data_IF_637787497142
#
_entry.id   IF_637787497142
#
_cell.length_a   1.000
_cell.length_b   1.000
_cell.length_c   1.000
_cell.angle_alpha   90.00
_cell.angle_beta   90.00
_cell.angle_gamma   90.00
#
_symmetry.space_group_name_H-M   'P 1'
#
loop_
_entity.id
_entity.type
_entity.pdbx_description
1 polymer ?
#
# COMPACT_ATOMS: atom_id res chain seq x y z
N UNK A 1 -13.26 13.45 12.05
CA UNK A 1 -14.32 13.36 10.70
C UNK A 1 -15.07 12.64 10.21
N UNK A 2 -16.04 13.06 9.59
CA UNK A 2 -16.80 12.03 9.09
C UNK A 2 -16.32 11.14 7.78
N UNK A 3 -16.75 9.91 7.73
CA UNK A 3 -16.25 9.21 6.70
C UNK A 3 -16.44 10.12 5.00
N UNK A 4 -17.74 10.49 4.65
CA UNK A 4 -18.30 11.07 3.74
C UNK A 4 -17.34 12.64 3.70
N UNK A 5 -16.95 13.09 4.80
CA UNK A 5 -15.74 14.80 4.50
C UNK A 5 -14.36 14.13 3.81
N UNK A 6 -14.23 12.75 4.21
CA UNK A 6 -12.90 12.31 4.45
C UNK A 6 -12.64 12.18 2.84
N UNK A 7 -13.77 11.04 2.51
CA UNK A 7 -14.21 10.85 0.77
C UNK A 7 -14.25 11.51 -0.11
N UNK A 8 -15.14 13.34 0.06
CA UNK A 8 -15.04 14.34 -0.17
C UNK A 8 -13.22 15.15 -0.55
N UNK A 9 -12.67 15.32 0.62
CA UNK A 9 -11.58 15.36 0.71
C UNK A 9 -10.68 15.02 -0.58
N UNK A 10 -11.09 13.52 -0.80
CA UNK A 10 -10.24 12.37 -1.65
C UNK A 10 -10.57 13.06 -3.21
N UNK A 11 -11.82 12.82 -3.80
CA UNK A 11 -12.41 13.75 -4.73
C UNK A 11 -11.81 14.59 -5.09
N UNK A 12 -11.96 15.85 -4.61
CA UNK A 12 -10.95 16.84 -4.49
C UNK A 12 -9.37 16.89 -5.21
N UNK A 13 -8.50 16.31 -3.90
CA UNK A 13 -7.25 15.91 -4.35
C UNK A 13 -6.95 15.48 -5.59
N UNK A 14 -8.02 14.17 -6.14
CA UNK A 14 -7.31 13.41 -7.33
C UNK A 14 -7.89 14.35 -8.47
N UNK A 15 -9.05 15.20 -8.50
CA UNK A 15 -9.40 16.41 -9.28
C UNK A 15 -8.24 16.77 -9.59
N UNK A 16 -7.20 17.46 -8.88
CA UNK A 16 -6.50 18.47 -9.17
C UNK A 16 -4.58 17.96 -9.09
N UNK A 17 -4.72 16.67 -8.22
CA UNK A 17 -3.38 16.09 -8.91
C UNK A 17 -3.09 14.99 -9.27
N UNK A 18 -2.29 14.88 -10.58
CA UNK A 18 -2.31 13.72 -11.58
C UNK A 18 -0.37 13.52 -10.86
N UNK A 19 -0.70 12.21 -10.15
CA UNK A 19 0.64 11.90 -9.95
C UNK A 19 1.02 10.68 -10.57
N UNK A 20 2.37 10.65 -10.84
CA UNK A 20 3.14 9.89 -11.49
C UNK A 20 3.60 8.48 -10.83
N UNK A 21 3.93 7.44 -11.05
CA UNK A 21 4.55 6.55 -9.82
C UNK A 21 5.62 6.85 -9.45
N UNK A 22 5.41 6.97 -8.05
CA UNK A 22 6.68 7.08 -7.55
C UNK A 22 7.75 6.22 -7.77
N UNK A 23 9.26 6.35 -7.70
CA UNK A 23 10.43 5.55 -7.40
C UNK A 23 10.08 4.17 -6.38
N UNK A 24 9.28 4.17 -5.20
CA UNK A 24 9.50 3.67 -4.44
C UNK A 24 8.40 2.12 -5.11
N UNK A 25 7.00 2.27 -5.96
CA UNK A 25 6.22 1.65 -6.21
C UNK A 25 7.47 0.85 -7.29
N UNK A 26 8.41 1.12 -7.87
CA UNK A 26 9.26 0.34 -8.71
C UNK A 26 9.72 -0.70 -8.26
N UNK A 27 10.32 -0.49 -7.00
CA UNK A 27 11.35 -1.50 -5.86
C UNK A 27 9.93 -2.42 -5.48
N UNK A 28 8.73 -2.46 -5.93
CA UNK A 28 7.94 -3.68 -5.44
C UNK A 28 7.89 -4.42 -6.44
N UNK A 29 8.02 -4.37 -7.94
CA UNK A 29 7.27 -4.44 -8.98
C UNK A 29 7.93 -6.16 -8.97
N UNK A 30 9.79 -6.09 -9.07
CA UNK A 30 10.18 -7.27 -9.58
C UNK A 30 9.70 -8.21 -8.63
N UNK A 31 9.79 -8.38 -7.31
CA UNK A 31 9.09 -9.26 -6.51
C UNK A 31 7.59 -9.45 -6.86
N UNK A 32 6.60 -8.14 -6.77
CA UNK A 32 5.34 -8.61 -6.95
C UNK A 32 5.13 -9.72 -8.40
N UNK A 33 5.73 -8.68 -9.33
CA UNK A 33 5.60 -9.49 -10.71
C UNK A 33 6.07 -11.17 -11.01
N UNK A 34 7.22 -12.11 -9.67
CA UNK A 34 7.57 -13.13 -9.39
C UNK A 34 6.58 -13.74 -8.75
N UNK A 35 5.52 -13.24 -7.93
CA UNK A 35 4.62 -14.05 -7.60
C UNK A 35 3.12 -14.10 -8.27
N UNK A 36 3.03 -13.58 -9.53
CA UNK A 36 2.25 -13.05 -10.26
C UNK A 36 2.36 -14.97 -11.35
N UNK A 37 0.91 -14.88 -11.23
CA UNK A 37 0.45 -16.25 -12.36
C UNK A 37 -0.78 -15.87 -13.41
N UNK A 38 -0.83 -16.85 -14.10
CA UNK A 38 -1.73 -16.20 -15.21
C UNK A 38 -3.23 -16.29 -14.50
N UNK A 39 -3.57 -17.18 -13.49
CA UNK A 39 -4.70 -17.34 -12.81
C UNK A 39 -4.84 -16.49 -11.89
N UNK A 40 -3.82 -15.36 -11.17
CA UNK A 40 -4.29 -14.59 -10.09
C UNK A 40 -4.81 -14.01 -10.26
N UNK A 41 -5.43 -13.51 -9.13
CA UNK A 41 -6.46 -12.43 -8.66
C UNK A 41 -5.98 -11.78 -7.52
N UNK A 42 -5.82 -10.28 -8.44
CA UNK A 42 -5.35 -9.23 -7.65
C UNK A 42 -6.31 -8.02 -6.87
N UNK A 43 -6.49 -7.81 -5.68
CA UNK A 43 -7.22 -6.54 -5.25
C UNK A 43 -6.27 -5.07 -4.77
N UNK A 44 -6.16 -4.35 -5.21
CA UNK A 44 -5.74 -3.09 -4.42
C UNK A 44 -6.64 -2.14 -3.73
N UNK A 45 -6.36 -2.04 -2.34
CA UNK A 45 -7.45 -1.36 -1.40
C UNK A 45 -6.53 0.14 -1.44
N UNK A 46 -7.35 0.95 -1.69
CA UNK A 46 -6.92 2.49 -2.10
C UNK A 46 -6.35 2.81 -3.04
N UNK A 47 -6.56 2.37 -4.23
CA UNK A 47 -6.09 2.62 -5.44
C UNK A 47 -5.64 3.51 -5.70
N UNK A 48 -6.06 4.65 -5.29
CA UNK A 48 -6.04 6.21 -5.60
C UNK A 48 -6.37 6.39 -7.44
N UNK A 49 -5.11 6.94 -8.12
CA UNK A 49 -5.26 6.74 -9.90
C UNK A 49 -4.26 5.18 -10.25
N UNK A 50 -4.28 4.27 -9.67
CA UNK A 50 -4.43 2.64 -9.93
C UNK A 50 -2.89 2.81 -10.58
N UNK A 51 -1.76 3.35 -10.20
CA UNK A 51 -0.67 3.47 -10.64
C UNK A 51 0.16 2.36 -10.97
N UNK A 52 0.40 1.64 -9.93
CA UNK A 52 0.86 -0.09 -10.01
C UNK A 52 -0.36 -1.09 -11.11
N UNK A 53 -1.47 -0.71 -11.06
CA UNK A 53 -2.38 -1.71 -11.71
C UNK A 53 -2.30 -1.53 -12.90
N UNK A 54 -2.58 -0.20 -13.65
CA UNK A 54 -2.14 0.31 -14.90
C UNK A 54 -0.71 -0.38 -15.27
N UNK A 55 0.71 -0.33 -14.91
CA UNK A 55 1.91 -0.61 -14.91
C UNK A 55 1.68 -2.85 -14.90
N UNK A 56 1.36 -3.28 -13.93
CA UNK A 56 0.77 -4.53 -14.47
C UNK A 56 0.24 -4.83 -15.88
N UNK A 57 -0.77 -3.72 -15.93
CA UNK A 57 -1.99 -4.34 -17.34
C UNK A 57 -0.78 -4.12 -18.44
N UNK A 58 0.00 -2.70 -18.60
CA UNK A 58 0.53 -2.16 -19.85
C UNK A 58 1.63 -3.25 -20.12
N UNK A 59 2.66 -3.78 -19.24
CA UNK A 59 3.56 -4.82 -19.18
C UNK A 59 3.03 -5.73 -19.47
N UNK A 60 1.78 -6.45 -19.37
CA UNK A 60 1.27 -7.99 -19.72
C UNK A 60 1.53 -8.72 -18.52
N UNK A 61 1.46 -8.17 -17.12
CA UNK A 61 1.79 -9.00 -16.06
C UNK A 61 0.99 -9.98 -15.69
N UNK A 62 -0.03 -9.02 -15.61
CA UNK A 62 -1.80 -9.59 -15.35
C UNK A 62 -2.53 -9.58 -16.67
N UNK A 63 -3.93 -10.31 -16.92
CA UNK A 63 -4.91 -9.87 -17.58
C UNK A 63 -5.67 -9.06 -16.71
N UNK A 64 -6.29 -7.70 -17.48
CA UNK A 64 -7.05 -6.86 -17.05
C UNK A 64 -8.38 -7.64 -15.94
N UNK A 65 -8.67 -8.39 -16.64
CA UNK A 65 -10.16 -9.07 -15.61
C UNK A 65 -9.93 -9.41 -14.03
N UNK A 66 -8.86 -10.06 -14.29
CA UNK A 66 -7.96 -10.41 -13.02
C UNK A 66 -7.39 -9.41 -11.90
N UNK A 67 -7.88 -7.91 -12.18
CA UNK A 67 -7.29 -7.01 -11.61
C UNK A 67 -8.79 -6.28 -10.66
N UNK A 68 -9.02 -6.34 -9.46
CA UNK A 68 -9.86 -5.67 -8.75
C UNK A 68 -9.01 -4.65 -8.09
N UNK A 69 -10.17 -3.27 -7.66
CA UNK A 69 -9.55 -2.05 -6.98
C UNK A 69 -10.87 -2.06 -6.25
N UNK A 70 -10.81 -1.13 -5.00
CA UNK A 70 -11.37 0.05 -4.25
C UNK A 70 -11.15 1.08 -3.77
N UNK A 71 -11.75 2.47 -3.80
CA UNK A 71 -10.98 3.25 -3.06
C UNK A 71 -12.58 3.96 -2.81
N UNK A 72 -12.31 4.93 -1.59
CA UNK A 72 -13.76 5.37 -1.22
C UNK A 72 -13.93 6.83 -1.75
N UNK A 73 -12.82 7.71 -3.10
CA UNK A 73 -13.07 8.21 -4.23
C UNK A 73 -13.61 7.88 -4.88
N UNK A 74 -14.99 8.20 -5.04
CA UNK A 74 -15.74 8.30 -7.05
C UNK A 74 -14.75 8.89 -8.01
N UNK A 75 -13.93 10.07 -7.61
CA UNK A 75 -13.25 10.84 -8.95
C UNK A 75 -11.92 9.57 -8.79
N UNK A 76 -11.13 8.99 -8.05
CA UNK A 76 -10.13 7.98 -8.10
C UNK A 76 -10.98 6.85 -8.88
N UNK A 77 -11.73 6.17 -8.62
CA UNK A 77 -12.72 5.15 -8.90
C UNK A 77 -13.00 5.75 -10.56
N UNK A 78 -13.65 6.15 -10.97
CA UNK A 78 -14.21 6.75 -12.20
C UNK A 78 -12.55 7.11 -13.13
N UNK A 79 -11.61 7.72 -12.78
CA UNK A 79 -10.18 7.81 -13.45
C UNK A 79 -9.99 6.14 -13.65
N UNK A 80 -9.42 4.90 -12.90
CA UNK A 80 -9.23 3.95 -12.64
C UNK A 80 -10.14 3.00 -13.65
N UNK A 81 -11.46 3.46 -13.75
CA UNK A 81 -12.20 2.82 -14.65
C UNK A 81 -12.26 2.97 -16.09
N UNK A 82 -11.56 4.46 -16.18
CA UNK A 82 -11.70 4.77 -17.76
C UNK A 82 -9.85 4.23 -18.18
N UNK A 83 -9.60 4.06 -17.18
CA UNK A 83 -7.86 3.55 -17.81
C UNK A 83 -7.97 1.93 -18.05
N UNK A 84 -8.71 1.16 -16.85
CA UNK A 84 -8.54 -0.33 -17.23
C UNK A 84 -10.30 -0.82 -16.84
N UNK A 85 -11.02 -0.38 -18.30
CA UNK A 85 -12.44 -0.69 -18.53
C UNK A 85 -12.78 -2.12 -18.27
N UNK A 86 -12.22 -3.54 -18.57
CA UNK A 86 -12.58 -4.62 -18.07
C UNK A 86 -11.92 -4.95 -16.74
N UNK A 87 -11.18 -4.29 -15.93
CA UNK A 87 -11.08 -4.92 -13.81
C UNK A 87 -12.21 -4.29 -13.35
N UNK A 88 -12.28 -4.98 -12.36
CA UNK A 88 -13.39 -4.99 -11.35
C UNK A 88 -13.31 -3.67 -10.64
N UNK A 89 -13.53 -2.63 -10.61
CA UNK A 89 -12.98 -0.95 -9.69
C UNK A 89 -14.30 -1.04 -9.43
N UNK A 90 -14.11 -0.48 -8.25
CA UNK A 90 -15.36 -0.17 -7.32
C UNK A 90 -15.01 1.10 -6.30
N UNK A 91 -15.90 2.41 -5.97
CA UNK A 91 -16.28 2.62 -4.84
C UNK A 91 -16.50 1.41 -3.16
N UNK A 92 -15.57 1.99 -2.61
CA UNK A 92 -16.00 0.97 -1.84
C UNK A 92 -15.13 1.20 -0.60
N UNK A 93 -15.39 0.51 0.88
CA UNK A 93 -15.27 0.62 2.23
C UNK A 93 -14.21 -0.27 2.73
N UNK A 94 -13.19 -0.14 3.33
CA UNK A 94 -12.36 -1.41 3.46
C UNK A 94 -12.21 -2.15 4.68
N UNK A 95 -13.66 -1.09 5.87
CA UNK A 95 -13.94 -1.92 6.44
C UNK A 95 -15.19 -2.97 6.45
N UNK A 96 -15.37 -3.01 5.28
CA UNK A 96 -16.48 -3.45 4.77
C UNK A 96 -16.34 -4.51 3.26
N UNK A 97 -15.83 -4.96 2.81
CA UNK A 97 -15.06 -5.86 1.17
C UNK A 97 -16.25 -6.44 0.99
N UNK A 98 -16.73 -6.36 0.13
CA UNK A 98 -18.18 -7.10 -0.20
C UNK A 98 -17.53 -8.57 -1.27
N UNK A 99 -16.47 -8.91 -1.10
CA UNK A 99 -15.42 -9.92 -2.12
C UNK A 99 -15.91 -11.47 -1.31
N UNK A 100 -15.93 -12.54 -1.82
CA UNK A 100 -15.55 -13.63 -1.20
C UNK A 100 -14.60 -14.03 -0.53
N UNK A 101 -15.01 -14.50 0.37
CA UNK A 101 -13.81 -14.96 1.17
C UNK A 101 -12.65 -15.81 0.29
N UNK A 102 -11.60 -15.73 0.60
CA UNK A 102 -9.72 -16.41 0.54
C UNK A 102 -10.33 -16.40 -0.99
N UNK A 103 -10.40 -14.98 -1.90
CA UNK A 103 -10.76 -14.86 -2.97
C UNK A 103 -9.51 -14.84 -3.90
N UNK A 104 -8.77 -13.62 -3.25
CA UNK A 104 -7.39 -12.60 -3.95
C UNK A 104 -6.15 -14.24 -3.27
N UNK A 105 -5.50 -13.21 -4.56
CA UNK A 105 -4.02 -14.18 -4.26
C UNK A 105 -2.70 -13.48 -3.56
N UNK A 106 -3.35 -11.98 -3.86
CA UNK A 106 -2.32 -10.62 -3.95
C UNK A 106 -3.68 -10.07 -3.68
N UNK A 107 -3.34 -9.42 -2.10
CA UNK A 107 -3.79 -7.87 -1.90
C UNK A 107 -2.68 -7.17 -1.94
N UNK A 108 -2.97 -5.10 -2.09
CA UNK A 108 -2.04 -4.29 -2.04
C UNK A 108 -3.02 -3.35 -1.47
N UNK A 109 -1.92 -2.51 -0.54
CA UNK A 109 -2.53 -1.85 0.54
C UNK A 109 -1.18 -1.01 0.59
N UNK A 110 -1.21 -0.20 0.11
CA UNK A 110 -0.52 1.08 -0.51
C UNK A 110 -0.46 2.49 -0.16
N UNK A 111 0.49 2.74 0.59
CA UNK A 111 0.28 4.14 1.24
C UNK A 111 -1.57 4.61 1.77
N UNK A 112 -1.79 3.61 2.41
CA UNK A 112 -3.12 3.44 3.10
C UNK A 112 -3.34 3.30 4.31
N UNK A 113 -2.47 2.55 4.87
CA UNK A 113 -2.89 1.93 6.34
C UNK A 113 -2.65 3.50 7.33
N UNK A 114 -1.86 4.26 6.95
CA UNK A 114 -1.53 5.12 7.77
C UNK A 114 -3.28 6.01 7.77
N UNK A 115 -3.85 6.27 6.87
CA UNK A 115 -4.91 6.95 6.73
C UNK A 115 -6.44 6.35 7.19
N UNK A 116 -6.20 5.08 7.82
CA UNK A 116 -7.08 4.63 8.73
C UNK A 116 -7.55 4.94 10.20
N UNK A 117 -8.65 4.76 10.35
CA UNK A 117 -9.07 5.67 11.73
C UNK A 117 -8.42 3.99 12.55
N UNK A 118 -8.86 2.75 12.17
CA UNK A 118 -9.00 1.73 12.55
C UNK A 118 -8.65 0.53 11.87
N UNK A 119 -7.15 0.24 11.84
CA UNK A 119 -6.63 -0.26 10.62
C UNK A 119 -6.69 -1.61 11.18
N UNK A 120 -6.99 -2.39 12.46
CA UNK A 120 -6.98 -3.58 12.92
C UNK A 120 -8.74 -4.17 12.09
N UNK A 121 -9.63 -3.98 11.95
CA UNK A 121 -10.74 -4.28 11.45
C UNK A 121 -10.50 -4.03 9.96
N UNK A 122 -10.01 -2.96 9.54
CA UNK A 122 -9.40 -3.31 7.78
C UNK A 122 -8.80 -4.51 7.64
N UNK A 123 -7.41 -4.57 8.15
CA UNK A 123 -6.66 -5.55 8.19
C UNK A 123 -7.33 -7.25 8.41
N UNK A 124 -8.21 -7.20 9.08
CA UNK A 124 -9.01 -8.34 9.21
C UNK A 124 -9.54 -8.66 7.97
N UNK A 125 -10.14 -7.40 7.98
CA UNK A 125 -11.07 -7.53 6.25
C UNK A 125 -10.09 -8.46 5.29
N UNK A 126 -9.22 -7.69 4.94
CA UNK A 126 -8.35 -8.15 4.26
C UNK A 126 -7.83 -9.78 4.19
N UNK A 127 -7.79 -9.37 5.54
CA UNK A 127 -6.84 -11.60 5.60
C UNK A 127 -8.50 -12.25 5.55
N UNK A 128 -9.75 -11.90 5.39
CA UNK A 128 -10.51 -12.79 5.05
C UNK A 128 -10.96 -13.21 3.60
N UNK A 129 -10.63 -12.03 2.96
CA UNK A 129 -10.87 -11.71 1.68
C UNK A 129 -9.54 -12.49 0.92
N UNK A 130 -8.46 -12.19 1.58
CA UNK A 130 -7.62 -13.22 0.75
C UNK A 130 -6.97 -14.60 1.02
N UNK A 131 -6.80 -15.71 -0.12
CA UNK A 131 -6.61 -16.93 -0.31
C UNK A 131 -5.11 -17.74 0.72
N UNK A 132 -5.51 -19.01 1.18
CA UNK A 132 -4.74 -19.39 1.22
C UNK A 132 -3.50 -19.52 0.92
N UNK A 133 -2.24 -19.67 1.64
CA UNK A 133 -1.38 -18.80 1.05
C UNK A 133 -0.93 -17.70 0.22
N UNK A 134 -2.06 -17.10 0.01
CA UNK A 134 -2.10 -15.58 -0.21
C UNK A 134 -0.97 -14.51 0.29
N UNK A 135 -0.73 -13.29 -0.97
CA UNK A 135 -0.17 -12.88 -0.28
C UNK A 135 -0.40 -11.31 0.29
N UNK A 136 -0.39 -10.45 0.72
CA UNK A 136 -0.04 -9.05 1.34
C UNK A 136 0.97 -8.37 1.18
N UNK A 137 0.64 -7.44 0.15
CA UNK A 137 2.24 -5.84 0.08
C UNK A 137 1.36 -4.61 0.64
N UNK A 138 2.16 -4.23 1.66
CA UNK A 138 2.12 -3.15 2.29
C UNK A 138 2.67 -2.01 2.74
N UNK A 139 2.66 -0.65 2.00
CA UNK A 139 3.74 0.61 2.26
C UNK A 139 2.88 1.25 3.15
N UNK A 140 3.85 2.32 3.45
CA UNK A 140 3.38 3.55 4.34
C UNK A 140 4.89 4.08 4.72
N UNK A 141 4.77 5.43 5.23
CA UNK A 141 6.02 6.75 5.49
C UNK A 141 6.68 6.06 6.78
N UNK A 142 7.51 5.73 6.82
CA UNK A 142 8.67 4.70 8.14
C UNK A 142 8.89 6.34 8.65
N UNK A 143 8.50 6.64 10.04
CA UNK A 143 9.00 7.52 10.48
C UNK A 143 9.99 7.02 11.88
N UNK A 144 10.44 6.07 11.37
CA UNK A 144 12.01 6.11 11.79
C UNK A 144 13.32 6.40 10.99
N UNK A 145 12.29 6.85 9.81
CA UNK A 145 13.48 7.54 8.70
C UNK A 145 13.72 8.90 9.14
N UNK A 146 14.81 9.48 10.56
CA UNK A 146 14.90 10.56 10.54
C UNK A 146 14.77 11.59 10.22
N UNK A 147 15.43 11.70 8.66
CA UNK A 147 15.15 12.88 7.69
C UNK A 147 13.90 13.61 7.40
N UNK A 148 12.76 12.61 7.40
CA UNK A 148 11.52 12.80 6.82
C UNK A 148 10.61 13.08 8.10
N UNK A 149 10.95 12.70 9.50
CA UNK A 149 10.68 12.59 10.40
C UNK A 149 10.52 14.70 11.24
N UNK A 150 12.40 14.67 10.67
CA UNK A 150 12.91 16.18 10.99
C UNK A 150 11.80 17.40 9.65
N UNK A 151 11.50 16.75 8.93
CA UNK A 151 10.84 18.10 7.99
C UNK A 151 9.27 17.80 8.34
N UNK A 152 8.69 17.22 8.50
CA UNK A 152 7.73 16.86 9.02
C UNK A 152 7.49 17.86 10.51
N UNK A 153 8.22 17.60 11.20
CA UNK A 153 8.69 18.71 12.20
C UNK A 153 8.44 20.14 12.40
N UNK A 154 9.35 20.27 11.34
CA UNK A 154 9.60 21.46 11.12
C UNK A 154 8.63 22.47 10.01
N UNK A 155 7.73 21.41 9.29
CA UNK A 155 6.87 21.84 8.81
C UNK A 155 5.49 22.42 9.52
N UNK A 156 5.48 21.42 10.27
CA UNK A 156 4.16 22.16 11.42
C UNK A 156 4.72 23.04 12.82
N UNK A 157 5.74 23.41 12.36
CA UNK A 157 6.28 24.32 13.77
C UNK A 157 6.32 25.96 12.61
N UNK A 158 6.60 25.68 11.64
CA UNK A 158 6.66 26.96 10.76
C UNK A 158 5.68 27.05 9.88
N UNK A 159 4.61 26.33 10.37
CA UNK A 159 3.40 26.36 9.58
C UNK A 159 3.21 25.97 7.98
N UNK A 160 4.48 25.60 7.71
CA UNK A 160 4.47 25.41 5.93
C UNK A 160 4.18 24.15 5.39
N UNK A 161 2.88 24.17 5.31
CA UNK A 161 1.71 22.62 4.57
C UNK A 161 1.82 22.38 3.28
N UNK A 162 2.84 23.35 2.55
CA UNK A 162 3.42 22.64 1.05
C UNK A 162 4.81 21.70 1.08
N UNK A 163 5.41 21.72 2.47
CA UNK A 163 6.24 20.79 2.35
C UNK A 163 6.02 19.18 2.18
N UNK A 164 4.84 19.17 2.90
CA UNK A 164 4.22 18.13 3.15
C UNK A 164 2.78 17.72 3.00
N UNK A 165 1.70 17.52 2.26
CA UNK A 165 0.34 17.67 1.79
C UNK A 165 -0.23 16.31 3.27
N UNK A 166 -0.86 17.24 4.16
CA UNK A 166 -1.34 16.82 5.65
C UNK A 166 -2.70 16.15 4.63
N UNK A 167 -2.94 14.62 5.12
CA UNK A 167 -4.22 13.90 4.77
C UNK A 167 -5.33 13.98 6.10
N UNK A 168 -6.42 14.41 6.06
CA UNK A 168 -7.31 14.07 7.15
C UNK A 168 -7.05 13.18 8.18
N UNK A 169 -6.51 11.80 7.74
CA UNK A 169 -6.23 11.11 9.11
C UNK A 169 -4.68 10.49 8.54
N UNK A 170 -3.76 10.70 9.18
CA UNK A 170 -1.96 10.80 9.14
C UNK A 170 -1.57 10.01 9.97
N UNK A 171 -1.39 9.11 10.47
CA UNK A 171 -1.09 8.32 11.32
C UNK A 171 0.44 8.17 11.26
N UNK A 172 1.15 8.11 12.53
CA UNK A 172 2.67 8.27 12.39
C UNK A 172 3.07 6.30 12.70
N UNK A 173 3.54 5.85 11.85
CA UNK A 173 3.90 4.57 12.38
C UNK A 173 5.22 3.80 12.15
N UNK A 174 5.58 2.80 12.54
CA UNK A 174 6.94 2.34 12.72
C UNK A 174 6.90 1.15 12.24
N UNK A 175 8.55 0.57 11.63
CA UNK A 175 8.10 -1.00 11.12
C UNK A 175 8.01 -1.84 11.62
N UNK A 176 7.91 -2.23 13.15
CA UNK A 176 8.10 -2.97 14.14
C UNK A 176 6.39 -3.12 14.44
N UNK A 177 5.87 -2.12 14.36
CA UNK A 177 4.01 -1.16 15.24
C UNK A 177 3.68 -1.98 13.38
N UNK A 178 3.83 -1.30 12.63
CA UNK A 178 2.84 -2.55 11.70
C UNK A 178 3.17 -3.65 11.12
N UNK A 179 4.63 -4.01 11.27
CA UNK A 179 4.51 -5.78 11.37
C UNK A 179 3.68 -6.45 12.50
N UNK A 180 3.54 -5.93 13.20
CA UNK A 180 3.21 -6.71 14.45
C UNK A 180 1.58 -6.71 14.48
N UNK A 181 1.03 -5.22 13.99
CA UNK A 181 0.00 -5.24 13.95
C UNK A 181 -0.76 -6.18 12.52
N UNK A 182 -0.20 -6.20 11.43
CA UNK A 182 -0.40 -7.48 10.54
C UNK A 182 -0.57 -9.16 11.15
N UNK A 183 0.46 -9.13 11.71
CA UNK A 183 0.31 -10.78 12.18
C UNK A 183 -0.40 -10.67 13.60
N UNK A 184 -0.90 -10.11 14.09
CA UNK A 184 -2.67 -9.62 14.86
C UNK A 184 -3.25 -10.06 13.68
N UNK A 185 -3.54 -9.94 12.80
CA UNK A 185 -4.33 -10.25 11.93
C UNK A 185 -4.53 -11.48 11.49
N UNK A 186 -3.65 -12.22 11.83
CA UNK A 186 -2.68 -13.56 11.47
C UNK A 186 -2.33 -13.73 10.06
N UNK A 187 -1.96 -12.73 9.55
CA UNK A 187 -0.51 -12.81 8.59
C UNK A 187 1.01 -13.18 9.20
N UNK A 188 1.72 -13.65 8.53
CA UNK A 188 3.11 -13.67 8.65
C UNK A 188 3.90 -13.11 7.98
N UNK A 189 5.12 -12.11 8.23
CA UNK A 189 5.48 -11.04 7.73
C UNK A 189 6.49 -11.95 6.90
N UNK A 190 7.12 -12.01 5.76
CA UNK A 190 8.12 -12.62 5.38
C UNK A 190 9.58 -11.65 5.07
N UNK A 191 9.19 -10.80 4.15
CA UNK A 191 9.95 -9.41 3.80
C UNK A 191 9.98 -8.13 3.91
N UNK A 192 10.93 -7.33 3.77
CA UNK A 192 11.01 -6.29 3.57
C UNK A 192 11.66 -5.47 2.44
N UNK A 193 11.06 -4.67 1.98
CA UNK A 193 12.12 -4.03 0.47
C UNK A 193 11.87 -2.76 0.69
N UNK A 194 13.13 -1.99 0.59
CA UNK A 194 13.24 -0.91 1.56
C UNK A 194 13.25 0.14 -0.02
N UNK A 195 12.97 1.36 0.11
CA UNK A 195 13.16 2.58 -1.25
C UNK A 195 13.20 3.83 -0.64
N UNK A 196 13.72 4.85 -1.03
CA UNK A 196 13.85 6.28 -0.47
C UNK A 196 14.50 6.47 0.66
N UNK A 197 16.00 6.19 0.75
CA UNK A 197 16.80 6.10 1.97
C UNK A 197 16.97 7.48 2.05
N UNK A 198 17.15 8.36 1.62
CA UNK A 198 17.66 9.86 1.51
C UNK A 198 16.57 10.52 1.77
N UNK A 199 16.81 12.09 2.41
CA UNK A 199 16.34 13.12 2.38
C UNK A 199 15.31 13.51 1.07
N UNK A 200 14.05 14.03 1.04
CA UNK A 200 13.16 14.10 -0.22
C UNK A 200 14.07 15.15 -1.25
N UNK A 201 14.98 15.84 -1.00
CA UNK A 201 16.18 17.02 -1.13
C UNK A 201 16.98 16.10 -2.67
N UNK A 202 17.53 14.56 -2.00
CA UNK A 202 18.51 13.75 -2.30
C UNK A 202 17.80 12.65 -3.62
N UNK A 203 16.37 12.61 -3.42
CA UNK A 203 16.00 11.38 -4.66
C UNK A 203 16.43 11.47 -5.77
N UNK A 204 16.49 12.57 -6.17
CA UNK A 204 16.85 12.19 -7.81
C UNK A 204 18.50 11.71 -7.33
N UNK A 205 19.14 11.53 -6.58
CA UNK A 205 20.48 11.34 -6.58
C UNK A 205 20.48 9.75 -6.35
N UNK A 206 19.11 8.88 -5.77
CA UNK A 206 19.26 7.86 -5.13
C UNK A 206 19.38 6.79 -6.58
N UNK A 207 20.53 6.43 -6.72
CA UNK A 207 20.44 5.15 -7.78
C UNK A 207 19.75 3.72 -7.28
N UNK A 208 19.30 3.06 -8.60
CA UNK A 208 19.14 1.43 -8.36
C UNK A 208 20.22 1.06 -7.63
N UNK A 209 21.18 0.87 -7.78
CA UNK A 209 22.31 0.37 -7.22
C UNK A 209 22.59 0.60 -5.61
N UNK A 210 22.18 1.95 -5.39
CA UNK A 210 22.37 1.75 -3.71
C UNK A 210 21.10 1.30 -3.05
N UNK A 211 20.36 1.08 -3.37
CA UNK A 211 18.73 0.57 -3.13
C UNK A 211 19.07 -1.10 -2.87
N UNK A 212 19.79 -1.17 -4.42
CA UNK A 212 19.61 -2.72 -4.34
C UNK A 212 20.86 -3.32 -2.95
N UNK A 213 21.78 -2.53 -3.26
CA UNK A 213 22.70 -2.72 -2.21
C UNK A 213 22.76 -2.28 -0.37
N UNK A 214 21.46 -1.91 -0.20
CA UNK A 214 20.86 -1.47 0.99
C UNK A 214 19.55 -2.36 1.36
N UNK A 215 19.23 -3.02 0.35
CA UNK A 215 18.24 -3.74 0.47
C UNK A 215 18.54 -5.66 0.78
N UNK A 216 20.43 -5.43 0.08
CA UNK A 216 21.05 -6.91 0.38
C UNK A 216 21.36 -7.30 1.89
N UNK A 217 21.87 -5.68 2.25
CA UNK A 217 22.17 -5.71 3.45
C UNK A 217 20.93 -5.57 4.66
N UNK A 218 20.14 -5.89 4.41
CA UNK A 218 18.82 -6.23 5.03
C UNK A 218 18.58 -4.56 5.78
N UNK A 219 18.73 -3.81 5.19
CA UNK A 219 18.45 -2.55 5.72
C UNK A 219 17.29 -1.77 5.14
N UNK A 220 16.25 -2.64 5.12
CA UNK A 220 15.39 -2.18 4.03
C UNK A 220 14.41 -1.29 5.46
N UNK A 221 14.41 -1.24 6.50
CA UNK A 221 13.98 -0.69 7.52
C UNK A 221 13.92 0.88 8.13
N UNK A 222 15.09 1.05 7.07
CA UNK A 222 16.05 2.06 7.73
C UNK A 222 14.73 3.14 6.43
N UNK A 223 13.91 2.83 5.26
CA UNK A 223 14.04 3.82 4.18
C UNK A 223 12.76 4.12 4.63
N UNK A 224 12.45 5.48 4.25
CA UNK A 224 10.93 6.48 4.02
C UNK A 224 9.87 5.80 3.67
N UNK A 225 9.90 4.32 2.73
CA UNK A 225 8.52 3.71 2.25
C UNK A 225 9.34 2.34 1.82
N UNK A 226 9.08 1.77 3.26
CA UNK A 226 9.01 0.59 3.06
C UNK A 226 7.88 -0.23 2.65
N UNK A 227 8.32 -1.46 2.00
CA UNK A 227 7.41 -2.40 1.04
C UNK A 227 7.34 -3.61 1.84
N UNK A 228 6.46 -3.99 2.77
CA UNK A 228 6.47 -5.32 3.51
C UNK A 228 5.68 -6.27 2.63
N UNK A 229 6.10 -7.49 2.69
CA UNK A 229 5.36 -8.68 2.31
C UNK A 229 5.18 -9.22 3.41
N UNK A 230 3.81 -9.93 3.65
CA UNK A 230 3.47 -10.90 4.38
C UNK A 230 2.45 -11.80 3.77
N UNK A 231 2.32 -13.07 4.27
CA UNK A 231 1.37 -14.51 3.83
C UNK A 231 0.54 -14.95 4.34
N UNK A 232 -0.35 -14.90 3.99
CA UNK A 232 -1.41 -15.70 5.16
C UNK A 232 -1.50 -17.40 4.94
N UNK A 233 -1.32 -17.55 6.14
CA UNK A 233 -1.20 -19.37 6.22
C UNK A 233 -1.82 -19.96 5.46
N UNK A 234 -1.57 -21.05 4.58
CA UNK A 234 -2.27 -22.23 4.35
C UNK A 234 -3.39 -22.79 5.38
N UNK A 235 -4.14 -23.35 4.86
CA UNK A 235 -5.21 -24.58 5.78
C UNK A 235 -4.46 -25.83 6.30
N UNK A 236 -4.72 -25.58 7.43
CA UNK A 236 -3.62 -26.67 7.96
C UNK A 236 -2.47 -25.87 8.98
N UNK A 237 -2.01 -25.09 9.11
CA UNK A 237 -0.85 -24.63 9.58
C UNK A 237 -1.39 -23.91 11.10
N UNK A 238 -2.00 -24.78 12.30
CA UNK A 238 -2.38 -24.10 13.26
C UNK A 238 -1.82 -22.78 13.71
N UNK A 239 -2.52 -21.92 13.97
CA UNK A 239 -2.35 -20.76 14.94
C UNK A 239 -1.87 -20.83 16.02
N UNK A 240 -0.30 -20.41 17.02
CA UNK A 240 -0.28 -20.61 17.87
C UNK A 240 -2.18 -19.67 18.40
N UNK A 241 -2.40 -20.14 19.17
CA UNK A 241 -3.42 -19.55 20.09
C UNK A 241 -2.76 -18.50 21.36
N UNK A 242 -2.74 -17.06 21.22
CA UNK A 242 -2.12 -16.54 22.19
C UNK A 242 -2.52 -16.64 23.53
N UNK A 243 -2.08 -17.07 24.16
CA UNK A 243 -2.86 -17.15 25.73
C UNK A 243 -2.54 -15.91 26.45
#
# INVERSE_FOLDING_TARGET
MTQAKEAAWYDEFYQQVQKQMGAWYRALIPDLVSELRPESKLLELGCGQGHILRYLVLEKKIQEESIFAIDQSSAAVEFVKNLLPKAGIATGDIYRLEYPREFFNICLLMETIEHLEEPAPALKQVFEVTAPNGLLYLSFPNFLHLPWLLVRILSEKLNQPNWIVLQPVDKIYTVPCVIKMVERAGFKFEKGIGCSYGPPVLYPLETPGLTKALNALKLWWLSFHPVLRFRKPGQGASSPVAQ
#
